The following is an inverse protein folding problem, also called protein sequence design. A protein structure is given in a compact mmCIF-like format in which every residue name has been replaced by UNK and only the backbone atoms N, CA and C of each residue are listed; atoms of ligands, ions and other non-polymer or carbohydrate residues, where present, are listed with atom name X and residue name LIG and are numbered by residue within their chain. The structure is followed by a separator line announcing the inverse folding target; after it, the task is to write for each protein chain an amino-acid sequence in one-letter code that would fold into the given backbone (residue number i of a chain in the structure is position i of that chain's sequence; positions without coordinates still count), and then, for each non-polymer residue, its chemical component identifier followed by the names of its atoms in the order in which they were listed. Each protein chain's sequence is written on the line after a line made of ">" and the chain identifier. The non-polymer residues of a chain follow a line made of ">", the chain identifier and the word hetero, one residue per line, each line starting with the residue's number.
data_IF_429801818739
#
_entry.id   IF_429801818739
#
_cell.length_a   1.000
_cell.length_b   1.000
_cell.length_c   1.000
_cell.angle_alpha   90.00
_cell.angle_beta   90.00
_cell.angle_gamma   90.00
#
_symmetry.space_group_name_H-M   'P 1'
#
loop_
_entity.id
_entity.type
_entity.pdbx_description
1 polymer ?
#
# COMPACT_ATOMS: atom_id res chain seq x y z
N UNK A 1 40.22 -21.08 -82.14
CA UNK A 1 40.68 -20.74 -80.99
C UNK A 1 38.71 -20.46 -80.78
N UNK A 2 38.04 -21.37 -79.66
CA UNK A 2 36.58 -20.54 -79.36
C UNK A 2 36.22 -20.90 -77.69
N UNK A 3 37.04 -19.77 -77.01
CA UNK A 3 36.87 -19.84 -75.55
C UNK A 3 35.78 -19.33 -75.00
N UNK A 4 35.21 -20.29 -74.70
CA UNK A 4 33.32 -20.32 -73.71
C UNK A 4 33.42 -19.76 -72.56
N UNK A 5 32.93 -18.65 -72.28
CA UNK A 5 32.41 -18.09 -71.66
C UNK A 5 32.48 -18.81 -69.81
N UNK A 6 33.28 -17.71 -68.92
CA UNK A 6 33.22 -18.26 -67.65
C UNK A 6 32.18 -18.59 -66.97
N UNK A 7 31.82 -19.66 -66.40
CA UNK A 7 30.95 -19.92 -65.16
C UNK A 7 31.10 -19.70 -64.15
N UNK A 8 30.64 -18.82 -63.76
CA UNK A 8 30.90 -18.12 -61.98
C UNK A 8 30.21 -18.94 -61.47
N UNK A 9 31.39 -19.24 -60.27
CA UNK A 9 31.27 -20.14 -58.74
C UNK A 9 30.45 -19.18 -57.94
N UNK A 10 28.96 -19.76 -58.20
CA UNK A 10 28.20 -19.07 -57.14
C UNK A 10 28.25 -19.09 -55.93
N UNK A 11 29.13 -18.03 -54.68
CA UNK A 11 29.34 -17.81 -53.52
C UNK A 11 27.69 -18.10 -52.70
N UNK A 12 26.71 -18.79 -52.86
CA UNK A 12 25.65 -19.35 -52.70
C UNK A 12 25.45 -20.63 -51.55
N UNK A 13 27.01 -21.18 -50.68
CA UNK A 13 26.15 -22.59 -50.18
C UNK A 13 27.25 -21.91 -48.85
N UNK A 14 27.21 -20.62 -48.18
CA UNK A 14 27.35 -20.72 -46.65
C UNK A 14 26.45 -20.00 -46.16
N UNK A 15 25.29 -20.55 -46.24
CA UNK A 15 24.33 -20.12 -45.44
C UNK A 15 23.74 -21.88 -44.51
N UNK A 16 24.59 -22.36 -43.75
CA UNK A 16 24.42 -23.46 -42.92
C UNK A 16 22.74 -23.11 -42.24
N UNK A 17 22.04 -24.11 -42.34
CA UNK A 17 20.70 -24.31 -41.65
C UNK A 17 21.00 -24.09 -40.23
N UNK A 18 20.85 -22.55 -39.56
CA UNK A 18 20.55 -23.09 -38.31
C UNK A 18 19.48 -23.72 -37.92
N UNK A 19 19.68 -24.76 -37.31
CA UNK A 19 18.49 -25.67 -36.64
C UNK A 19 17.87 -25.03 -35.30
N UNK A 20 16.81 -24.48 -35.81
CA UNK A 20 15.99 -23.29 -35.51
C UNK A 20 15.36 -24.35 -33.96
N UNK A 21 16.00 -24.44 -33.11
CA UNK A 21 15.32 -25.32 -31.73
C UNK A 21 14.37 -24.28 -31.26
N UNK A 22 13.32 -25.27 -31.75
CA UNK A 22 11.62 -24.64 -31.17
C UNK A 22 12.18 -25.11 -30.10
N UNK A 23 10.91 -24.53 -28.67
CA UNK A 23 10.45 -25.09 -27.68
C UNK A 23 9.23 -25.96 -27.89
N UNK A 24 9.70 -26.76 -27.12
CA UNK A 24 8.74 -28.23 -27.10
C UNK A 24 7.44 -27.82 -26.48
N UNK A 25 6.46 -28.26 -26.75
CA UNK A 25 5.01 -28.16 -26.02
C UNK A 25 5.32 -28.75 -24.82
N UNK A 26 5.73 -29.03 -23.91
CA UNK A 26 6.11 -29.92 -22.67
C UNK A 26 6.74 -29.43 -22.20
N UNK A 27 7.54 -28.37 -23.01
CA UNK A 27 8.33 -27.85 -21.88
C UNK A 27 7.72 -26.19 -21.20
N UNK A 28 6.63 -25.82 -22.14
CA UNK A 28 5.85 -24.85 -21.82
C UNK A 28 4.61 -25.43 -20.47
N UNK A 29 4.43 -26.38 -20.91
CA UNK A 29 3.27 -26.67 -19.89
C UNK A 29 4.12 -27.25 -18.42
N UNK A 30 5.16 -27.85 -18.41
CA UNK A 30 6.05 -27.97 -17.34
C UNK A 30 6.06 -26.51 -16.35
N UNK A 31 6.40 -25.71 -17.55
CA UNK A 31 6.68 -24.66 -16.95
C UNK A 31 5.76 -23.54 -15.93
N UNK A 32 4.39 -23.63 -17.07
CA UNK A 32 3.29 -23.77 -16.16
C UNK A 32 2.57 -24.21 -15.38
N UNK A 33 2.71 -25.18 -15.34
CA UNK A 33 2.46 -26.08 -13.90
C UNK A 33 3.48 -25.73 -13.11
N UNK A 34 4.41 -25.61 -12.86
CA UNK A 34 5.25 -25.24 -11.83
C UNK A 34 4.89 -23.61 -11.22
N UNK A 35 4.74 -22.89 -12.25
CA UNK A 35 4.17 -21.44 -12.12
C UNK A 35 2.90 -21.37 -11.34
N UNK A 36 2.09 -22.33 -11.75
CA UNK A 36 0.90 -22.42 -11.13
C UNK A 36 1.17 -22.89 -9.81
N UNK A 37 2.13 -23.32 -9.41
CA UNK A 37 2.14 -24.01 -7.80
C UNK A 37 2.27 -22.85 -7.09
N UNK A 38 3.47 -22.52 -7.46
CA UNK A 38 4.21 -21.15 -6.84
C UNK A 38 3.20 -20.02 -6.68
N UNK A 39 2.62 -19.79 -7.50
CA UNK A 39 1.57 -18.77 -7.51
C UNK A 39 0.33 -19.04 -6.50
N UNK A 40 -0.54 -20.22 -6.38
CA UNK A 40 -0.80 -20.71 -5.43
C UNK A 40 -0.44 -20.37 -4.04
N UNK A 41 0.58 -20.76 -3.42
CA UNK A 41 1.52 -20.42 -2.54
C UNK A 41 1.73 -18.93 -2.37
N UNK A 42 2.39 -18.26 -3.15
CA UNK A 42 2.60 -16.72 -3.35
C UNK A 42 1.44 -15.71 -3.85
N UNK A 43 0.21 -15.55 -3.96
CA UNK A 43 -0.81 -15.07 -4.19
C UNK A 43 -1.35 -14.64 -2.66
N UNK A 44 -1.60 -15.51 -1.62
CA UNK A 44 -2.20 -15.16 -0.47
C UNK A 44 -1.50 -14.72 0.55
N UNK A 45 0.15 -14.89 0.24
CA UNK A 45 0.93 -13.78 1.02
C UNK A 45 0.75 -12.45 0.47
N UNK A 46 0.42 -12.31 -0.71
CA UNK A 46 0.64 -10.92 -1.25
C UNK A 46 -0.24 -9.98 -0.84
N UNK A 47 -1.35 -10.69 -0.66
CA UNK A 47 -2.61 -9.85 -0.15
C UNK A 47 -2.54 -9.01 1.28
N UNK A 48 -2.36 -10.14 2.01
CA UNK A 48 -2.39 -10.05 3.49
C UNK A 48 -0.84 -8.98 3.47
N UNK A 49 -0.38 -8.64 2.72
CA UNK A 49 0.93 -7.78 2.71
C UNK A 49 0.66 -5.72 1.89
N UNK A 50 -0.33 -6.59 1.17
CA UNK A 50 -0.91 -5.25 0.50
C UNK A 50 -1.93 -4.53 1.43
N UNK A 51 -2.70 -5.34 2.01
CA UNK A 51 -3.71 -5.01 2.98
C UNK A 51 -3.12 -4.13 4.54
N UNK A 52 -2.04 -5.16 4.93
CA UNK A 52 -1.19 -4.10 6.00
C UNK A 52 -0.18 -2.85 5.50
N UNK A 53 0.19 -3.03 3.92
CA UNK A 53 1.18 -1.57 3.59
C UNK A 53 -0.31 -0.21 3.52
N UNK A 54 -1.51 -0.61 2.76
CA UNK A 54 -2.62 -0.20 3.03
C UNK A 54 -3.18 0.64 4.37
N UNK A 55 -2.84 -0.24 4.97
CA UNK A 55 -3.68 -0.07 6.42
C UNK A 55 -2.29 1.07 6.77
N UNK A 56 -0.93 0.59 7.08
CA UNK A 56 0.05 1.68 7.48
C UNK A 56 -0.24 2.94 6.76
N UNK A 57 -0.78 2.93 5.28
CA UNK A 57 -0.47 4.12 4.45
C UNK A 57 -1.46 5.19 4.83
N UNK A 58 -3.06 4.69 5.26
CA UNK A 58 -3.96 5.43 5.69
C UNK A 58 -3.56 5.61 7.49
N UNK A 59 -3.07 5.04 8.29
CA UNK A 59 -3.06 5.56 9.32
C UNK A 59 -2.08 6.49 9.28
N UNK A 60 -0.66 6.87 8.62
CA UNK A 60 0.14 7.51 8.71
C UNK A 60 -0.82 9.02 8.12
N UNK A 61 -1.29 8.50 7.10
CA UNK A 61 -2.22 9.98 7.04
C UNK A 61 -3.48 10.41 8.00
N UNK A 62 -4.05 9.53 8.18
CA UNK A 62 -4.91 10.12 9.36
C UNK A 62 -3.95 10.92 10.57
N UNK A 63 -3.27 10.22 10.87
CA UNK A 63 -2.11 10.60 12.34
C UNK A 63 -1.93 12.37 11.81
N UNK A 64 -1.34 12.48 11.00
CA UNK A 64 -0.92 14.09 10.17
C UNK A 64 -2.16 15.08 10.11
N UNK A 65 -3.47 13.93 9.85
CA UNK A 65 -4.69 15.05 9.58
C UNK A 65 -5.17 15.21 11.11
N UNK A 66 -5.24 14.56 12.41
CA UNK A 66 -5.35 14.29 13.71
C UNK A 66 -4.63 15.49 13.83
N UNK A 67 -3.14 15.66 13.41
CA UNK A 67 -2.45 16.99 13.89
C UNK A 67 -2.32 17.81 13.57
N UNK A 68 -3.27 18.46 12.39
CA UNK A 68 -3.63 19.46 12.03
C UNK A 68 -5.02 19.88 12.60
N UNK A 69 -5.68 18.79 12.77
CA UNK A 69 -7.06 19.07 13.45
C UNK A 69 -6.96 19.78 15.06
N UNK A 70 -5.84 19.45 15.64
CA UNK A 70 -5.61 20.12 17.27
C UNK A 70 -5.00 20.97 17.18
N UNK A 71 -4.07 21.13 16.23
CA UNK A 71 -3.23 22.22 15.85
C UNK A 71 -4.02 23.59 15.24
N UNK A 72 -5.15 23.12 15.00
CA UNK A 72 -6.19 24.24 14.50
C UNK A 72 -7.38 25.10 15.61
N UNK A 73 -7.54 23.95 16.52
CA UNK A 73 -8.19 24.00 17.56
C UNK A 73 -7.44 24.73 18.95
N UNK A 74 -5.85 24.26 18.82
CA UNK A 74 -5.19 24.91 19.86
C UNK A 74 -4.76 26.51 19.31
N UNK A 75 -4.74 26.61 18.28
CA UNK A 75 -4.34 28.16 17.73
C UNK A 75 -5.93 28.65 18.10
N UNK A 76 -6.58 28.59 18.64
CA UNK A 76 -8.30 29.34 19.10
C UNK A 76 -8.41 29.07 20.08
N UNK A 77 -7.65 28.11 21.12
CA UNK A 77 -7.98 27.87 22.46
C UNK A 77 -9.15 27.24 22.44
N UNK A 78 -9.52 26.19 22.11
CA UNK A 78 -10.78 26.05 22.17
C UNK A 78 -10.32 24.07 21.76
N UNK A 79 -10.32 23.29 23.17
CA UNK A 79 -9.69 22.39 23.21
C UNK A 79 -10.74 21.43 23.90
N UNK A 80 -12.23 21.93 24.18
CA UNK A 80 -13.02 20.73 24.96
C UNK A 80 -13.80 20.29 24.01
N UNK A 81 -13.91 20.43 23.07
CA UNK A 81 -15.05 20.09 22.07
C UNK A 81 -16.20 21.11 21.38
N UNK A 82 -15.70 22.22 21.80
CA UNK A 82 -16.67 23.25 21.31
C UNK A 82 -15.97 24.15 19.92
N UNK A 83 -14.72 23.29 19.33
CA UNK A 83 -13.67 24.18 18.52
C UNK A 83 -14.29 23.31 16.94
N UNK A 84 -14.00 23.77 16.35
CA UNK A 84 -14.07 23.73 14.39
C UNK A 84 -14.59 22.36 14.25
N UNK A 85 -13.37 21.15 15.30
CA UNK A 85 -12.91 19.84 14.83
C UNK A 85 -14.48 18.91 15.73
N UNK A 86 -14.77 19.74 16.72
CA UNK A 86 -15.59 18.97 17.71
C UNK A 86 -15.04 18.06 18.70
N UNK A 87 -14.11 17.94 18.74
CA UNK A 87 -12.88 17.21 19.70
C UNK A 87 -12.55 17.61 20.91
N UNK A 88 -12.27 16.85 22.06
CA UNK A 88 -12.36 17.36 23.26
C UNK A 88 -10.46 16.77 23.21
N UNK A 89 -9.75 17.28 23.43
CA UNK A 89 -8.45 17.17 23.68
C UNK A 89 -8.05 17.20 25.01
N UNK A 90 -8.54 18.04 25.81
CA UNK A 90 -8.89 18.13 27.31
C UNK A 90 -9.36 16.65 27.96
N UNK A 91 -8.85 15.73 28.15
CA UNK A 91 -9.44 15.04 28.94
C UNK A 91 -10.83 13.90 28.81
N UNK A 92 -10.53 12.96 28.02
CA UNK A 92 -11.74 11.90 27.54
C UNK A 92 -11.27 11.13 26.67
N UNK A 93 -11.85 9.90 25.83
CA UNK A 93 -11.50 9.26 24.90
C UNK A 93 -11.28 10.13 24.00
N UNK A 94 -10.07 10.17 23.42
CA UNK A 94 -9.66 11.10 22.49
C UNK A 94 -9.65 10.05 20.91
N UNK A 95 -9.78 9.12 21.11
CA UNK A 95 -9.53 7.98 20.26
C UNK A 95 -10.78 7.80 19.50
N UNK A 96 -11.65 7.70 20.16
CA UNK A 96 -13.27 7.79 19.72
C UNK A 96 -13.41 9.09 19.41
N UNK A 97 -13.28 10.28 19.95
CA UNK A 97 -13.87 11.27 19.48
C UNK A 97 -13.52 11.54 18.47
N UNK A 98 -11.83 11.38 17.90
CA UNK A 98 -11.13 11.43 16.65
C UNK A 98 -12.05 10.88 15.69
N UNK A 99 -12.25 9.86 15.72
CA UNK A 99 -12.87 8.94 14.73
C UNK A 99 -14.35 9.37 14.29
N UNK A 100 -14.57 10.21 14.72
CA UNK A 100 -16.24 10.92 14.82
C UNK A 100 -15.97 12.01 14.04
N UNK A 101 -14.80 12.59 14.16
CA UNK A 101 -14.49 13.55 13.60
C UNK A 101 -14.10 13.67 11.42
N UNK A 102 -14.13 14.73 10.93
CA UNK A 102 -13.98 14.46 9.73
C UNK A 102 -12.47 14.83 9.00
N UNK A 103 -12.36 13.03 9.24
CA UNK A 103 -10.88 12.31 8.83
C UNK A 103 -11.06 11.75 7.34
N UNK A 104 -10.38 12.29 6.27
CA UNK A 104 -10.45 12.09 5.13
C UNK A 104 -10.01 10.45 5.15
N UNK A 105 -8.65 10.26 5.51
CA UNK A 105 -8.76 9.20 5.75
C UNK A 105 -9.79 7.71 6.19
N UNK A 106 -10.57 8.35 6.85
CA UNK A 106 -11.80 8.04 7.58
C UNK A 106 -13.07 7.77 6.50
N UNK A 107 -13.07 8.53 5.83
CA UNK A 107 -14.16 9.24 4.71
C UNK A 107 -15.24 8.54 4.00
N UNK A 108 -14.36 6.93 3.68
CA UNK A 108 -14.82 6.12 2.78
C UNK A 108 -15.03 4.89 4.01
N UNK A 109 -14.88 5.01 5.08
CA UNK A 109 -15.50 3.83 5.94
C UNK A 109 -14.88 2.16 6.23
N UNK A 110 -13.83 2.94 5.65
CA UNK A 110 -13.17 1.19 5.50
C UNK A 110 -11.91 1.26 6.93
N UNK A 111 -11.98 2.50 8.04
CA UNK A 111 -11.26 2.37 8.77
C UNK A 111 -11.48 2.74 9.89
N UNK A 112 -11.40 2.56 11.13
CA UNK A 112 -11.82 3.39 12.35
C UNK A 112 -10.38 3.29 13.51
N UNK A 113 -10.32 4.69 14.19
CA UNK A 113 -9.94 4.58 15.48
C UNK A 113 -10.58 3.81 16.32
N UNK A 114 -9.40 3.03 17.86
CA UNK A 114 -9.89 2.88 18.98
C UNK A 114 -8.67 2.84 20.11
N UNK A 115 -9.32 2.78 21.01
CA UNK A 115 -8.74 2.81 22.10
C UNK A 115 -7.62 0.76 22.18
N UNK A 116 -8.17 0.33 21.38
CA UNK A 116 -7.72 -0.87 21.05
C UNK A 116 -6.51 -1.11 21.08
N UNK A 117 -5.71 -2.74 20.71
CA UNK A 117 -4.83 -3.21 20.65
C UNK A 117 -4.46 -4.22 19.54
N UNK A 118 -5.06 -3.96 18.16
CA UNK A 118 -5.18 -4.65 17.08
C UNK A 118 -4.81 -4.33 16.09
N UNK A 119 -4.73 -3.22 15.96
CA UNK A 119 -4.20 -2.52 14.22
C UNK A 119 -2.92 -2.04 14.69
N UNK A 120 -3.22 -0.84 13.94
CA UNK A 120 -1.77 -0.15 14.08
C UNK A 120 -1.50 1.24 14.80
N UNK A 121 -0.79 1.45 15.71
CA UNK A 121 -0.63 2.01 16.48
C UNK A 121 -0.29 3.76 15.87
N UNK A 122 -1.15 4.68 16.57
CA UNK A 122 -0.78 6.08 15.76
C UNK A 122 -0.74 7.32 17.10
N UNK A 123 0.26 8.20 16.79
CA UNK A 123 -0.13 9.36 18.54
C UNK A 123 -1.12 10.25 17.77
N UNK A 124 -1.85 10.21 19.11
CA UNK A 124 -2.53 11.38 18.91
C UNK A 124 -2.70 12.40 20.08
N UNK A 125 -2.07 13.95 19.35
CA UNK A 125 -2.31 14.64 20.64
C UNK A 125 -3.00 14.99 21.77
N UNK A 126 -3.02 15.37 23.21
CA UNK A 126 -3.47 15.50 24.01
C UNK A 126 -3.64 16.48 24.60
N UNK A 127 -4.36 17.20 25.32
CA UNK A 127 -3.69 18.66 26.41
C UNK A 127 -4.29 18.15 27.72
N UNK A 128 -3.33 17.93 29.15
CA UNK A 128 -4.21 17.64 30.37
C UNK A 128 -3.36 19.03 31.04
N UNK A 129 -4.13 19.64 32.26
CA UNK A 129 -3.83 20.88 32.60
C UNK A 129 -3.11 21.93 31.83
N UNK A 130 -3.41 21.83 30.59
CA UNK A 130 -2.62 22.84 29.85
C UNK A 130 -1.30 22.74 29.46
N UNK A 131 -0.82 21.41 29.84
CA UNK A 131 0.31 20.26 28.87
C UNK A 131 -0.13 19.75 27.80
N UNK A 132 0.65 19.87 26.86
CA UNK A 132 0.95 19.03 25.63
C UNK A 132 0.98 18.03 26.08
N UNK A 133 0.23 16.89 25.71
CA UNK A 133 0.92 15.41 25.52
C UNK A 133 0.24 14.67 24.44
N UNK A 134 0.42 13.41 24.68
CA UNK A 134 0.01 12.60 23.48
C UNK A 134 -0.60 11.06 24.17
N UNK A 135 -1.45 10.68 23.48
CA UNK A 135 -1.84 9.53 23.91
C UNK A 135 -1.57 8.82 22.45
N UNK A 136 -1.62 7.07 22.60
CA UNK A 136 -1.70 6.18 21.17
C UNK A 136 -3.06 5.58 21.48
N UNK A 137 -3.73 5.78 20.01
CA UNK A 137 -4.96 4.93 19.44
C UNK A 137 -4.63 3.98 18.38
N UNK A 138 -5.33 3.60 18.25
CA UNK A 138 -4.95 2.24 17.84
C UNK A 138 -5.93 2.35 16.10
N UNK A 139 -5.52 2.12 14.83
CA UNK A 139 -6.05 2.58 13.58
C UNK A 139 -6.37 1.47 12.96
N UNK A 140 -7.31 0.50 12.47
CA UNK A 140 -7.72 -0.32 12.08
C UNK A 140 -8.60 -0.36 10.70
N UNK A 141 -9.06 -1.68 10.51
CA UNK A 141 -10.04 -1.67 9.62
C UNK A 141 -11.09 -1.97 10.02
N UNK A 142 -12.73 -1.60 9.47
CA UNK A 142 -13.95 -1.66 10.20
C UNK A 142 -14.27 -2.97 10.47
N UNK A 143 -15.04 -3.91 11.23
CA UNK A 143 -15.53 -5.08 11.30
C UNK A 143 -16.56 -5.44 10.23
#
# INVERSE_FOLDING_TARGET
>A
MKYRNLKTLSARQLIRERKERGFTLIELVIVLAVLGVLAAIGIPQLTGLQDQAELQGAATNAASEIGNLFARDLAVDELDGSGDSGVNWSGGDVCDEVSNSDINALGEGDFTISDGSDGVEITVPTIDDGEIGQTTCDFDFVD
#
